data_IF_783309793143
#
_entry.id   IF_783309793143
#
_cell.length_a   1.000
_cell.length_b   1.000
_cell.length_c   1.000
_cell.angle_alpha   90.00
_cell.angle_beta   90.00
_cell.angle_gamma   90.00
#
_symmetry.space_group_name_H-M   'P 1'
#
loop_
_entity.id
_entity.type
_entity.pdbx_description
1 polymer ?
#
# COMPACT_ATOMS: atom_id res chain seq x y z
N UNK A 1 -2.83 -12.79 -27.30
CA UNK A 1 -2.96 -13.90 -26.27
C UNK A 1 -2.51 -13.53 -24.90
N UNK A 2 -1.01 -14.51 -25.15
CA UNK A 2 -0.58 -14.32 -23.85
C UNK A 2 -0.73 -13.37 -22.74
N UNK A 3 -0.25 -12.24 -23.23
CA UNK A 3 -0.79 -10.83 -22.93
C UNK A 3 -2.26 -10.77 -21.83
N UNK A 4 -2.98 -10.87 -23.01
CA UNK A 4 -4.28 -10.68 -22.29
C UNK A 4 -4.85 -11.86 -21.69
N UNK A 5 -4.35 -12.85 -21.60
CA UNK A 5 -4.48 -14.08 -20.72
C UNK A 5 -3.98 -13.65 -18.64
N UNK A 6 -2.85 -12.96 -19.43
CA UNK A 6 -2.35 -12.84 -17.65
C UNK A 6 -2.65 -11.60 -17.01
N UNK A 7 -3.61 -10.37 -17.99
CA UNK A 7 -4.21 -9.42 -17.21
C UNK A 7 -5.46 -10.52 -16.68
N UNK A 8 -6.29 -11.33 -17.32
CA UNK A 8 -7.16 -12.00 -17.14
C UNK A 8 -7.10 -12.84 -15.56
N UNK A 9 -5.73 -13.78 -15.97
CA UNK A 9 -5.82 -14.03 -14.46
C UNK A 9 -5.90 -13.14 -13.43
N UNK A 10 -4.95 -12.24 -13.41
CA UNK A 10 -4.67 -11.33 -12.37
C UNK A 10 -5.94 -10.65 -11.86
N UNK A 11 -6.64 -10.40 -12.93
CA UNK A 11 -7.87 -9.14 -12.34
C UNK A 11 -8.77 -10.89 -11.34
N UNK A 12 -8.78 -11.99 -12.06
CA UNK A 12 -9.13 -12.98 -11.38
C UNK A 12 -8.73 -12.80 -9.81
N UNK A 13 -7.96 -12.48 -9.31
CA UNK A 13 -7.85 -12.22 -7.71
C UNK A 13 -8.18 -11.39 -7.26
N UNK A 14 -8.67 -11.23 -5.83
CA UNK A 14 -9.54 -10.30 -5.08
C UNK A 14 -8.50 -9.01 -5.42
N UNK A 15 -7.09 -9.54 -4.93
CA UNK A 15 -5.89 -8.44 -4.93
C UNK A 15 -6.02 -7.72 -6.60
N UNK A 16 -5.77 -8.26 -7.15
CA UNK A 16 -5.80 -8.00 -8.59
C UNK A 16 -7.09 -6.74 -9.22
N UNK A 17 -7.89 -7.19 -8.74
CA UNK A 17 -9.50 -5.92 -8.61
C UNK A 17 -8.93 -4.98 -7.35
N UNK A 18 -8.78 -5.11 -6.12
CA UNK A 18 -7.96 -4.11 -5.25
C UNK A 18 -7.42 -2.99 -5.88
N UNK A 19 -6.22 -3.65 -6.48
CA UNK A 19 -4.74 -2.93 -7.12
C UNK A 19 -5.18 -1.86 -7.99
N UNK A 20 -6.28 -2.44 -8.70
CA UNK A 20 -6.85 -1.39 -10.32
C UNK A 20 -7.92 -0.88 -9.72
N UNK A 21 -8.42 -1.02 -8.70
CA UNK A 21 -9.37 0.45 -7.79
C UNK A 21 -8.69 1.25 -7.13
N UNK A 22 -7.89 0.70 -6.83
CA UNK A 22 -6.86 1.98 -6.36
C UNK A 22 -5.86 2.84 -7.66
N UNK A 23 -5.92 2.30 -8.16
CA UNK A 23 -5.57 3.17 -9.38
C UNK A 23 -6.05 4.21 -10.47
N UNK A 24 -7.33 3.51 -9.91
CA UNK A 24 -8.79 4.36 -10.69
C UNK A 24 -9.16 5.41 -9.76
N UNK A 25 -9.06 4.78 -8.08
CA UNK A 25 -9.53 5.79 -7.21
C UNK A 25 -8.45 7.36 -7.18
N UNK A 26 -7.18 6.85 -7.02
CA UNK A 26 -6.33 8.12 -6.93
C UNK A 26 -6.33 8.73 -8.45
N UNK A 27 -6.13 7.97 -9.21
CA UNK A 27 -6.06 8.95 -10.43
C UNK A 27 -7.72 9.63 -10.68
N UNK A 28 -8.44 9.29 -10.05
CA UNK A 28 -10.04 10.06 -10.26
C UNK A 28 -9.88 11.40 -9.17
N UNK A 29 -9.04 11.07 -8.30
CA UNK A 29 -8.96 12.51 -7.34
C UNK A 29 -7.91 13.20 -7.88
N UNK A 30 -7.20 13.10 -8.71
CA UNK A 30 -6.21 13.75 -9.44
C UNK A 30 -7.21 14.86 -10.57
N UNK A 31 -7.77 14.13 -11.38
CA UNK A 31 -8.90 14.50 -12.15
C UNK A 31 -10.32 15.96 -11.25
N UNK A 32 -10.39 15.22 -10.07
CA UNK A 32 -11.31 15.85 -8.87
C UNK A 32 -10.79 17.53 -8.45
N UNK A 33 -9.22 17.43 -8.37
CA UNK A 33 -8.07 18.36 -8.63
C UNK A 33 -8.34 19.69 -9.48
N UNK A 34 -7.99 18.51 -10.70
CA UNK A 34 -7.58 19.37 -12.03
C UNK A 34 -8.89 20.28 -12.12
N UNK A 35 -10.30 19.73 -12.76
CA UNK A 35 -11.72 20.32 -13.09
C UNK A 35 -11.95 21.40 -11.44
N UNK A 36 -11.81 21.04 -10.28
CA UNK A 36 -11.62 22.29 -9.15
C UNK A 36 -11.29 23.25 -10.10
N UNK A 37 -10.20 23.57 -10.07
CA UNK A 37 -8.84 24.33 -10.31
C UNK A 37 -9.29 25.00 -11.79
N UNK A 38 -10.13 24.61 -12.94
CA UNK A 38 -10.70 25.01 -13.67
C UNK A 38 -12.50 25.23 -13.54
N UNK A 39 -12.67 25.32 -12.76
CA UNK A 39 -14.26 25.94 -12.32
C UNK A 39 -14.89 25.16 -12.99
N UNK A 40 -15.12 23.81 -13.31
CA UNK A 40 -15.64 22.75 -13.86
C UNK A 40 -15.94 21.95 -12.74
N UNK A 41 -17.13 22.33 -11.73
CA UNK A 41 -17.50 21.78 -10.76
C UNK A 41 -18.76 20.65 -10.66
N UNK A 42 -18.89 20.35 -12.33
CA UNK A 42 -19.83 18.97 -12.16
C UNK A 42 -19.05 17.95 -12.82
N UNK A 43 -17.89 17.41 -13.80
CA UNK A 43 -17.14 16.95 -14.10
C UNK A 43 -15.87 16.57 -12.63
N UNK A 44 -15.76 17.03 -11.53
CA UNK A 44 -15.19 17.42 -10.16
C UNK A 44 -15.69 16.57 -9.20
N UNK A 45 -17.17 16.47 -9.72
CA UNK A 45 -18.34 16.05 -8.56
C UNK A 45 -18.51 14.30 -9.60
N UNK A 46 -18.14 14.33 -10.64
CA UNK A 46 -18.58 12.86 -11.46
C UNK A 46 -17.00 12.39 -11.34
N UNK A 47 -15.85 12.59 -10.96
CA UNK A 47 -15.05 12.05 -10.70
C UNK A 47 -14.53 12.05 -9.00
N UNK A 48 -15.44 12.48 -8.51
CA UNK A 48 -15.30 12.57 -6.46
C UNK A 48 -16.24 11.35 -6.45
N UNK A 49 -17.51 10.85 -7.67
CA UNK A 49 -18.14 9.60 -7.36
C UNK A 49 -17.48 8.03 -7.42
N UNK A 50 -16.66 9.05 -8.68
CA UNK A 50 -15.49 7.33 -9.09
C UNK A 50 -14.72 7.27 -8.00
N UNK A 51 -14.04 8.04 -7.31
CA UNK A 51 -12.99 7.85 -6.22
C UNK A 51 -13.91 7.61 -4.85
N UNK A 52 -14.71 7.90 -4.41
CA UNK A 52 -15.85 7.37 -3.98
C UNK A 52 -16.58 5.84 -4.00
N UNK A 53 -17.02 5.54 -5.19
CA UNK A 53 -17.25 4.15 -5.26
C UNK A 53 -15.96 3.24 -5.21
N UNK A 54 -14.54 3.78 -5.79
CA UNK A 54 -13.46 2.79 -6.01
C UNK A 54 -13.08 2.50 -4.28
N UNK A 55 -12.96 3.65 -3.52
CA UNK A 55 -12.26 3.58 -2.08
C UNK A 55 -13.34 2.77 -1.31
N UNK A 56 -14.48 2.40 -1.19
CA UNK A 56 -15.56 1.43 -0.93
C UNK A 56 -15.34 0.48 -1.27
N UNK A 57 -15.55 0.08 -2.30
CA UNK A 57 -15.19 -1.50 -3.46
C UNK A 57 -13.70 -1.87 -3.19
N UNK A 58 -12.63 -1.03 -2.72
CA UNK A 58 -11.08 -1.75 -2.36
C UNK A 58 -11.56 -1.93 -0.70
N UNK A 59 -12.36 -1.18 0.08
CA UNK A 59 -12.68 -2.28 1.16
C UNK A 59 -13.11 -3.88 1.21
N UNK A 60 -13.84 -3.54 0.77
CA UNK A 60 -14.77 -4.99 0.79
C UNK A 60 -13.58 -6.23 -0.04
N UNK A 61 -12.64 -5.55 -1.07
CA UNK A 61 -11.66 -6.95 -1.61
C UNK A 61 -10.46 -6.74 -0.63
N UNK A 62 -10.84 -6.03 0.71
CA UNK A 62 -9.97 -5.98 1.57
C UNK A 62 -10.36 -6.69 3.07
N UNK A 63 -11.18 -7.03 3.12
CA UNK A 63 -11.73 -7.74 4.16
C UNK A 63 -11.39 -8.61 4.74
N UNK A 64 -10.93 -9.17 6.16
CA UNK A 64 -10.07 -10.36 6.92
C UNK A 64 -8.92 -10.43 6.53
N UNK A 65 -8.07 -9.18 5.82
CA UNK A 65 -6.61 -9.03 5.47
C UNK A 65 -5.80 -8.93 6.79
N UNK A 66 -6.62 -8.80 7.64
CA UNK A 66 -6.06 -9.11 9.35
C UNK A 66 -5.27 -10.30 9.46
N UNK A 67 -6.13 -11.22 9.10
CA UNK A 67 -5.77 -12.40 9.31
C UNK A 67 -4.45 -12.84 8.45
N UNK A 68 -4.40 -12.59 7.17
CA UNK A 68 -2.73 -12.59 6.29
C UNK A 68 -1.86 -12.09 7.32
N UNK A 69 -2.11 -10.90 7.46
CA UNK A 69 -0.89 -9.75 8.53
C UNK A 69 -0.37 -11.20 9.78
N UNK A 70 -1.66 -11.95 10.32
CA UNK A 70 -1.13 -12.64 11.35
C UNK A 70 -0.99 -14.36 10.94
N UNK A 71 -0.94 -14.35 10.48
CA UNK A 71 -0.42 -15.90 9.26
C UNK A 71 1.20 -15.47 9.09
N UNK A 72 1.52 -14.34 8.64
CA UNK A 72 2.83 -13.89 7.90
C UNK A 72 3.67 -13.68 9.74
N UNK A 73 3.04 -12.87 10.67
CA UNK A 73 3.35 -13.18 11.80
C UNK A 73 4.08 -14.38 12.34
N UNK A 74 3.02 -15.36 12.60
CA UNK A 74 3.38 -16.68 13.31
C UNK A 74 4.54 -17.15 12.22
N UNK A 75 4.82 -17.27 10.98
CA UNK A 75 5.72 -18.11 9.79
C UNK A 75 6.83 -17.41 10.23
N UNK A 76 7.23 -15.75 10.22
CA UNK A 76 8.53 -15.64 10.93
C UNK A 76 8.79 -15.51 12.37
N UNK A 77 7.73 -15.62 13.60
CA UNK A 77 8.26 -16.16 14.84
C UNK A 77 8.95 -17.83 14.36
N UNK A 78 8.40 -18.55 13.61
CA UNK A 78 8.84 -19.92 13.33
C UNK A 78 10.05 -20.41 12.52
N UNK A 79 10.09 -19.40 11.83
CA UNK A 79 11.52 -19.01 11.06
C UNK A 79 12.57 -19.33 12.12
N UNK A 80 13.26 -20.56 11.91
CA UNK A 80 14.16 -20.72 12.49
C UNK A 80 15.72 -20.18 11.52
N UNK A 81 15.61 -19.96 10.61
CA UNK A 81 16.87 -19.47 9.71
C UNK A 81 18.15 -19.19 10.58
N UNK A 82 19.01 -19.80 10.75
CA UNK A 82 20.58 -18.76 11.88
C UNK A 82 20.61 -17.81 10.77
N UNK A 83 20.69 -17.89 9.53
CA UNK A 83 21.08 -16.86 8.43
C UNK A 83 20.22 -14.99 8.37
N UNK A 84 19.07 -15.24 9.50
CA UNK A 84 17.95 -14.04 9.34
C UNK A 84 18.55 -13.20 10.42
N UNK A 85 18.99 -11.85 10.08
CA UNK A 85 19.47 -10.83 11.15
C UNK A 85 18.14 -10.89 12.59
N UNK A 86 18.03 -11.37 13.62
CA UNK A 86 17.17 -10.78 14.44
C UNK A 86 16.46 -9.41 14.67
N UNK A 87 17.25 -8.65 14.57
CA UNK A 87 16.99 -6.71 14.25
C UNK A 87 15.88 -6.98 13.11
N UNK A 88 16.48 -7.77 11.97
CA UNK A 88 15.58 -7.69 10.51
C UNK A 88 14.28 -8.45 10.90
N UNK A 89 14.52 -9.62 11.42
CA UNK A 89 13.47 -10.52 11.95
C UNK A 89 11.94 -9.75 12.54
N UNK A 90 12.86 -8.88 13.73
CA UNK A 90 11.87 -8.09 14.85
C UNK A 90 11.24 -6.88 13.45
N UNK A 91 12.24 -6.06 12.96
CA UNK A 91 11.67 -5.42 12.44
C UNK A 91 10.49 -5.68 11.38
N UNK A 92 10.31 -6.79 11.01
CA UNK A 92 9.49 -7.69 9.58
C UNK A 92 8.52 -7.97 10.99
N UNK A 93 8.33 -8.65 11.93
CA UNK A 93 7.56 -8.42 12.71
C UNK A 93 6.43 -7.27 13.08
N UNK A 94 7.18 -6.55 13.59
CA UNK A 94 6.74 -4.94 13.65
C UNK A 94 5.70 -4.35 12.92
N UNK A 95 6.77 -4.06 11.31
CA UNK A 95 5.93 -3.65 10.25
C UNK A 95 4.25 -4.61 10.04
N UNK A 96 4.04 -6.20 10.31
CA UNK A 96 2.96 -6.90 10.21
C UNK A 96 2.10 -6.94 11.09
N UNK A 97 2.39 -6.23 12.50
CA UNK A 97 1.54 -6.01 13.51
C UNK A 97 0.85 -4.87 13.15
N UNK A 98 1.79 -3.51 12.56
CA UNK A 98 1.57 -2.23 12.12
C UNK A 98 -0.10 -2.51 10.83
N UNK A 99 0.60 -3.33 9.74
CA UNK A 99 -0.45 -4.15 8.99
C UNK A 99 -1.73 -4.62 9.52
N UNK A 100 -1.83 -5.45 10.52
CA UNK A 100 -2.78 -6.22 10.96
C UNK A 100 -3.59 -5.26 11.74
N UNK A 101 -3.45 -4.42 12.39
CA UNK A 101 -3.89 -3.42 13.12
C UNK A 101 -4.33 -2.35 12.18
N UNK A 102 -3.76 -1.63 10.91
CA UNK A 102 -4.90 -1.13 9.83
C UNK A 102 -5.40 -2.03 9.12
N UNK A 103 -5.36 -2.76 8.84
CA UNK A 103 -6.68 -4.03 8.21
C UNK A 103 -7.71 -4.03 9.35
N UNK A 104 -7.57 -4.43 10.66
CA UNK A 104 -8.71 -4.47 11.73
C UNK A 104 -9.24 -3.57 11.99
N UNK A 105 -8.68 -1.83 12.11
CA UNK A 105 -9.31 -1.12 11.96
C UNK A 105 -10.44 -0.12 10.99
N UNK A 106 -9.32 -0.60 9.75
CA UNK A 106 -10.15 -0.45 8.61
C UNK A 106 -11.64 -1.04 8.19
N UNK A 107 -11.18 -2.00 8.38
CA UNK A 107 -12.23 -3.11 8.41
C UNK A 107 -13.57 -2.68 9.86
N UNK A 108 -13.13 -2.38 10.76
CA UNK A 108 -14.20 -1.72 11.91
C UNK A 108 -14.99 -0.47 11.25
N UNK A 109 -13.56 1.12 10.80
CA UNK A 109 -14.29 1.99 10.20
C UNK A 109 -15.90 1.53 8.67
N UNK A 110 -15.44 0.34 8.00
CA UNK A 110 -16.41 0.08 7.18
C UNK A 110 -17.59 -0.75 7.99
N UNK A 111 -17.70 -1.52 9.16
CA UNK A 111 -18.82 -2.01 9.68
C UNK A 111 -19.13 -1.04 10.45
N UNK A 112 -18.94 0.18 10.43
CA UNK A 112 -19.29 1.80 11.76
C UNK A 112 -20.10 1.98 10.21
N UNK A 113 -19.30 2.48 9.10
CA UNK A 113 -20.08 3.22 7.97
C UNK A 113 -21.18 2.41 7.71
N UNK A 114 -21.44 1.27 7.68
CA UNK A 114 -22.95 0.61 7.01
C UNK A 114 -23.38 0.29 8.87
N UNK A 115 -23.63 0.89 9.90
CA UNK A 115 -24.20 1.08 11.11
C UNK A 115 -24.05 -0.39 11.84
N UNK A 116 -23.49 -1.34 11.70
CA UNK A 116 -23.61 -2.88 12.29
C UNK A 116 -22.83 -2.52 13.46
N UNK A 117 -22.01 -1.47 13.50
CA UNK A 117 -21.37 -0.98 14.60
C UNK A 117 -21.35 0.50 15.17
N UNK A 118 -21.90 0.85 16.61
CA UNK A 118 -22.61 2.33 17.29
C UNK A 118 -20.96 2.90 17.23
N UNK A 119 -20.16 3.35 16.44
CA UNK A 119 -18.58 3.64 16.74
C UNK A 119 -18.76 4.68 15.64
N UNK A 120 -17.80 5.70 15.66
CA UNK A 120 -17.58 6.62 14.74
C UNK A 120 -16.62 6.33 13.64
N UNK A 121 -17.20 6.01 12.00
CA UNK A 121 -15.89 5.71 11.32
C UNK A 121 -14.90 6.44 10.75
N UNK A 122 -15.18 7.96 10.81
CA UNK A 122 -14.05 8.23 10.49
C UNK A 122 -12.81 8.81 11.81
N UNK A 123 -12.95 8.45 13.10
CA UNK A 123 -12.42 8.01 14.17
C UNK A 123 -11.73 6.50 13.82
N UNK A 124 -12.63 5.96 13.69
CA UNK A 124 -11.65 4.36 13.44
C UNK A 124 -10.87 4.65 12.42
N UNK A 125 -11.33 4.85 10.92
CA UNK A 125 -10.92 5.43 9.64
C UNK A 125 -9.01 5.88 9.93
N UNK A 126 -9.05 7.30 11.07
CA UNK A 126 -7.59 7.73 11.20
C UNK A 126 -7.48 6.96 11.81
N UNK A 127 -7.29 6.41 13.26
CA UNK A 127 -6.45 5.07 13.86
C UNK A 127 -6.61 4.03 12.81
N UNK A 128 -7.03 3.21 11.95
CA UNK A 128 -6.60 2.96 10.78
C UNK A 128 -5.25 3.48 9.87
N UNK A 129 -5.37 4.57 9.77
CA UNK A 129 -4.69 5.40 8.78
C UNK A 129 -2.91 5.41 9.59
N UNK A 130 -3.15 5.99 10.87
CA UNK A 130 -2.14 5.97 11.71
C UNK A 130 -1.03 4.74 11.57
N UNK A 131 -1.58 3.51 11.80
CA UNK A 131 -1.40 2.27 11.74
C UNK A 131 -0.37 1.79 10.31
N UNK A 132 -1.22 2.36 9.35
CA UNK A 132 -0.71 2.38 7.99
C UNK A 132 0.32 2.82 7.75
N UNK A 133 0.43 4.28 8.32
CA UNK A 133 1.65 5.19 8.21
C UNK A 133 2.76 4.79 8.56
N UNK A 134 2.36 4.01 10.61
CA UNK A 134 3.93 3.96 11.02
C UNK A 134 4.02 2.42 10.47
N UNK A 135 3.41 1.19 9.63
CA UNK A 135 3.93 0.35 9.35
C UNK A 135 4.28 0.87 7.70
N UNK A 136 4.10 1.63 7.00
CA UNK A 136 4.60 2.16 6.00
C UNK A 136 6.30 2.48 6.06
N UNK A 137 6.26 3.50 7.61
CA UNK A 137 7.80 3.80 8.00
C UNK A 137 8.76 2.93 8.51
N UNK A 138 8.02 1.86 9.12
CA UNK A 138 8.76 0.43 9.55
C UNK A 138 8.99 -0.06 8.42
N UNK A 139 8.15 -0.62 7.25
CA UNK A 139 8.68 -1.20 6.49
C UNK A 139 9.86 -0.64 5.33
N UNK A 140 9.89 0.83 5.22
CA UNK A 140 10.69 1.39 4.52
C UNK A 140 12.36 1.06 5.22
N UNK A 141 12.56 1.36 6.12
CA UNK A 141 13.54 0.59 6.92
C UNK A 141 13.80 -0.82 6.51
N UNK A 142 12.91 -1.57 6.70
CA UNK A 142 12.74 -3.04 6.17
C UNK A 142 13.27 -3.13 4.62
N UNK A 143 12.82 -2.17 3.66
CA UNK A 143 12.76 -2.52 2.44
C UNK A 143 14.21 -2.14 2.12
N UNK A 144 14.74 -0.77 2.90
CA UNK A 144 16.56 -0.33 2.62
C UNK A 144 16.98 -1.64 3.07
N UNK A 145 16.92 -2.26 4.52
CA UNK A 145 18.38 -3.13 4.45
C UNK A 145 18.05 -4.05 3.21
N UNK A 146 17.27 -4.70 3.13
CA UNK A 146 16.70 -5.72 2.56
C UNK A 146 17.74 -5.38 0.87
N UNK A 147 17.72 -4.24 0.20
CA UNK A 147 18.11 -3.52 -1.20
C UNK A 147 19.71 -3.12 -0.72
N UNK A 148 20.12 -3.26 0.51
CA UNK A 148 21.84 -2.80 0.89
C UNK A 148 21.96 -4.17 1.21
N UNK A 149 21.44 -5.10 1.54
CA UNK A 149 21.60 -6.51 1.60
C UNK A 149 22.05 -6.88 0.10
N UNK A 150 20.59 -7.06 -1.01
CA UNK A 150 20.94 -7.97 -2.08
C UNK A 150 21.74 -7.45 -2.67
N UNK A 151 21.90 -5.62 -2.99
CA UNK A 151 23.15 -4.78 -3.75
C UNK A 151 24.64 -5.93 -3.40
N UNK A 152 24.76 -5.87 -1.59
CA UNK A 152 26.15 -5.97 -0.97
C UNK A 152 26.64 -7.62 -2.04
N UNK A 153 25.24 -8.31 -1.76
CA UNK A 153 25.30 -10.14 -2.36
C UNK A 153 25.45 -9.79 -3.71
N UNK A 154 25.06 -9.28 -4.65
CA UNK A 154 25.52 -9.07 -5.90
C UNK A 154 26.66 -9.08 -6.33
N UNK A 155 27.38 -8.16 -5.90
CA UNK A 155 28.64 -7.62 -5.92
C UNK A 155 29.78 -9.07 -6.06
N UNK A 156 29.20 -9.68 -4.97
CA UNK A 156 29.88 -11.23 -4.71
C UNK A 156 29.62 -11.99 -5.76
N UNK A 157 28.67 -12.24 -6.22
CA UNK A 157 28.14 -13.14 -7.23
C UNK A 157 28.57 -13.59 -9.33
N UNK A 158 28.75 -14.31 -9.16
CA UNK A 158 30.21 -14.43 -10.82
C UNK A 158 29.21 -14.38 -11.75
N UNK A 159 29.13 -14.05 -12.80
CA UNK A 159 28.13 -14.14 -13.94
C UNK A 159 27.73 -15.19 -13.66
N UNK A 160 26.35 -15.92 -13.67
CA UNK A 160 25.92 -16.55 -13.76
C UNK A 160 24.19 -16.72 -13.34
N UNK A 161 23.21 -17.92 -13.97
CA UNK A 161 21.99 -17.67 -13.29
C UNK A 161 21.56 -17.00 -12.24
N UNK A 162 22.24 -17.03 -11.10
CA UNK A 162 21.74 -16.49 -9.99
C UNK A 162 22.13 -14.89 -9.80
N UNK A 163 22.98 -14.78 -10.81
CA UNK A 163 22.93 -13.09 -10.97
C UNK A 163 21.88 -12.17 -11.46
N UNK A 164 21.07 -12.94 -12.75
CA UNK A 164 19.92 -12.71 -13.30
C UNK A 164 18.57 -12.64 -12.24
N UNK A 165 18.57 -13.69 -11.44
CA UNK A 165 17.43 -13.82 -10.38
C UNK A 165 17.85 -12.74 -9.01
N UNK A 166 19.27 -12.46 -8.98
CA UNK A 166 19.51 -11.33 -7.64
C UNK A 166 19.04 -10.21 -8.38
N UNK A 167 19.04 -9.53 -9.70
CA UNK A 167 18.72 -8.62 -10.48
C UNK A 167 17.52 -8.04 -10.32
N UNK A 168 16.61 -9.34 -10.79
CA UNK A 168 14.99 -9.13 -10.49
C UNK A 168 14.64 -9.11 -9.24
N UNK A 169 15.26 -9.91 -8.14
CA UNK A 169 15.11 -9.03 -6.49
C UNK A 169 15.62 -7.86 -6.57
N UNK A 170 16.36 -7.40 -6.66
CA UNK A 170 16.73 -6.01 -6.69
C UNK A 170 15.96 -5.15 -7.40
N UNK A 171 15.46 -5.35 -8.49
CA UNK A 171 14.54 -4.45 -9.04
C UNK A 171 13.17 -4.71 -8.21
N UNK A 172 12.98 -5.53 -7.70
CA UNK A 172 11.29 -5.71 -6.97
C UNK A 172 11.99 -4.67 -5.71
N UNK A 173 12.88 -4.93 -5.23
CA UNK A 173 13.38 -4.36 -3.57
C UNK A 173 13.04 -2.75 -4.51
N UNK A 174 13.19 -2.59 -5.82
CA UNK A 174 13.56 -0.49 -5.62
C UNK A 174 12.24 -0.18 -6.41
N UNK A 175 11.65 -0.94 -6.80
CA UNK A 175 9.86 -0.49 -7.01
C UNK A 175 9.19 -0.03 -5.72
N UNK A 176 9.66 -1.69 -4.67
CA UNK A 176 9.20 -1.63 -3.76
C UNK A 176 8.97 -0.10 -2.78
N UNK A 177 10.45 0.29 -2.54
CA UNK A 177 10.92 1.15 -2.14
C UNK A 177 9.97 2.75 -2.46
N UNK A 178 9.78 2.82 -4.23
CA UNK A 178 9.36 3.97 -4.61
C UNK A 178 7.74 4.08 -3.95
N UNK A 179 6.99 2.99 -4.23
CA UNK A 179 5.89 2.50 -3.86
C UNK A 179 5.65 2.83 -2.70
N UNK A 180 6.30 2.07 -1.49
CA UNK A 180 6.38 2.57 -0.11
C UNK A 180 6.00 4.29 -0.01
N UNK A 181 7.01 4.87 0.00
CA UNK A 181 7.40 6.24 -0.80
C UNK A 181 5.97 6.77 -0.85
N UNK A 182 5.87 6.77 -2.56
CA UNK A 182 4.54 7.06 -2.75
C UNK A 182 3.08 6.72 -1.87
N UNK A 183 3.04 5.96 -1.48
CA UNK A 183 1.57 5.30 -0.62
C UNK A 183 1.52 5.99 1.04
N UNK A 184 2.87 6.24 1.69
CA UNK A 184 3.86 7.48 2.66
C UNK A 184 2.55 8.78 2.54
N UNK A 185 2.55 9.15 1.25
CA UNK A 185 1.42 10.49 0.94
C UNK A 185 0.04 10.33 1.39
N UNK A 186 -0.83 9.32 1.03
CA UNK A 186 -2.12 9.08 0.85
C UNK A 186 -2.23 8.70 2.87
N UNK A 187 -1.45 7.83 2.90
CA UNK A 187 -1.27 7.46 4.38
C UNK A 187 -1.39 8.46 5.55
N UNK A 188 -0.23 9.11 5.55
CA UNK A 188 0.56 10.16 6.50
C UNK A 188 -0.66 11.09 6.11
N UNK A 189 -1.60 11.64 5.25
CA UNK A 189 -2.44 12.54 4.75
C UNK A 189 -3.93 12.14 5.81
N UNK A 190 -4.15 10.81 5.45
CA UNK A 190 -4.81 10.34 6.39
C UNK A 190 -4.60 10.18 7.97
N UNK A 191 -3.62 10.23 8.33
CA UNK A 191 -3.18 9.94 9.70
C UNK A 191 -2.68 12.16 10.17
N UNK A 192 -3.16 12.51 9.39
CA UNK A 192 -2.62 14.03 9.52
C UNK A 192 -0.76 13.83 9.91
N UNK A 193 0.08 13.00 9.77
CA UNK A 193 0.95 13.01 10.21
C UNK A 193 1.91 13.85 9.55
N UNK A 194 1.74 14.64 8.38
CA UNK A 194 2.67 15.24 7.44
C UNK A 194 1.77 16.84 8.38
N UNK A 195 0.79 17.21 9.18
CA UNK A 195 0.54 17.99 9.45
C UNK A 195 0.94 18.45 11.01
N UNK A 196 1.12 17.39 11.81
CA UNK A 196 1.89 16.90 13.07
C UNK A 196 3.29 17.11 12.99
N UNK A 197 3.59 16.95 12.10
CA UNK A 197 5.24 16.87 11.87
C UNK A 197 5.23 18.24 11.37
N UNK A 198 4.94 18.14 10.43
CA UNK A 198 5.77 19.14 9.23
C UNK A 198 5.04 20.67 9.37
N UNK A 199 3.80 21.22 9.47
CA UNK A 199 2.49 21.42 9.67
C UNK A 199 2.32 21.80 8.28
N UNK A 200 2.65 20.75 7.75
CA UNK A 200 2.22 20.68 6.13
C UNK A 200 0.89 20.01 5.49
N UNK A 201 -0.14 20.24 4.80
CA UNK A 201 -1.23 19.92 4.42
C UNK A 201 -0.97 19.32 2.92
N UNK A 202 -0.73 17.76 2.65
CA UNK A 202 -0.87 18.05 0.85
C UNK A 202 -2.09 17.97 0.47
N UNK A 203 -1.67 18.66 -0.88
CA UNK A 203 -2.94 18.83 -1.53
C UNK A 203 -3.82 17.82 -2.29
N UNK A 204 -4.77 17.92 -3.03
CA UNK A 204 -5.67 16.41 -3.45
C UNK A 204 -4.77 15.80 -5.05
N UNK A 205 -4.10 16.73 -5.21
CA UNK A 205 -3.34 16.36 -6.35
C UNK A 205 -2.28 15.64 -6.11
N UNK A 206 -1.29 16.26 -5.20
CA UNK A 206 -0.28 14.84 -4.77
C UNK A 206 -1.06 14.09 -4.34
N UNK A 207 -1.65 13.84 -3.06
CA UNK A 207 -2.52 12.67 -2.46
C UNK A 207 -2.75 11.66 -3.66
N UNK A 208 -3.47 12.72 -4.75
CA UNK A 208 -3.82 11.33 -5.92
C UNK A 208 -2.35 10.88 -6.66
N UNK A 209 -1.45 12.08 -6.97
CA UNK A 209 0.29 11.23 -7.97
C UNK A 209 0.36 10.13 -7.04
N UNK A 210 0.81 10.46 -5.91
CA UNK A 210 1.25 9.32 -4.68
C UNK A 210 0.59 8.13 -4.98
N UNK A 211 -0.20 7.94 -4.84
CA UNK A 211 -1.75 6.72 -4.62
C UNK A 211 -1.87 6.31 -5.64
N UNK A 212 -1.65 7.04 -7.05
CA UNK A 212 -1.68 6.60 -8.05
C UNK A 212 -0.31 5.60 -8.74
N UNK A 213 0.57 6.37 -8.18
CA UNK A 213 1.96 5.58 -8.40
C UNK A 213 2.37 4.71 -8.06
N UNK A 214 1.58 4.50 -6.81
CA UNK A 214 1.60 3.54 -5.60
C UNK A 214 0.95 2.01 -6.52
N UNK A 215 -0.52 2.61 -6.84
CA UNK A 215 -1.55 1.91 -6.98
C UNK A 215 -0.46 1.20 -8.80
N UNK A 216 0.15 1.83 -9.65
CA UNK A 216 0.49 1.07 -10.69
C UNK A 216 1.33 0.23 -10.72
N UNK A 217 2.43 0.85 -9.76
CA UNK A 217 3.46 -0.26 -9.75
C UNK A 217 2.87 -1.32 -9.05
N UNK A 218 2.52 -1.13 -8.08
CA UNK A 218 1.23 -2.49 -7.89
C UNK A 218 0.55 -3.68 -8.69
N UNK A 219 0.02 -2.68 -9.19
CA UNK A 219 -0.77 -3.55 -10.17
C UNK A 219 0.32 -3.94 -11.43
N UNK A 220 1.51 -3.70 -11.90
CA UNK A 220 2.06 -4.07 -13.00
C UNK A 220 2.81 -5.52 -12.56
N UNK A 221 3.43 -5.57 -11.02
CA UNK A 221 4.36 -6.30 -10.13
C UNK A 221 2.67 -7.94 -9.82
N UNK A 222 1.37 -7.07 -10.15
CA UNK A 222 0.25 -8.38 -10.36
C UNK A 222 0.30 -9.23 -11.53
N UNK A 223 0.40 -8.36 -12.64
CA UNK A 223 0.56 -8.93 -13.86
C UNK A 223 1.45 -9.26 -14.34
#
# INVERSE_FOLDING_TARGET
MKKFDQIIKGLNKTEGRDKVSKMLQYGSRIFVWYYQKCSQLDEATKFNNLFMAMREARKIFRLAKTLNEIQQIIELIKDNSENLNEIIRALNIFTRIWYALFWFFDNLSMLSQIQIIKQNPKVLHKIAMTFWTIGLITNLFVTLRELIGNLSSMKKIQKSADSKEMEKRINTNYLNLIKNLCDLIPAGTGSDFFYKIFSYKPNDALVGCGGLLAGAISTCQTF
#
